data_IF_927653000526
#
_entry.id   IF_927653000526
#
_cell.length_a   1.000
_cell.length_b   1.000
_cell.length_c   1.000
_cell.angle_alpha   90.00
_cell.angle_beta   90.00
_cell.angle_gamma   90.00
#
_symmetry.space_group_name_H-M   'P 1'
#
loop_
_entity.id
_entity.type
_entity.pdbx_description
1 polymer ?
2 water ?
#
# COMPACT_ATOMS: atom_id res chain seq x y z
N UNK A 2 -0.67 6.01 14.59
CA UNK A 2 0.81 6.17 14.52
C UNK A 2 1.13 7.54 13.95
N UNK A 3 2.10 8.22 14.54
CA UNK A 3 2.59 9.51 14.04
C UNK A 3 4.04 9.32 13.62
N UNK A 4 4.40 9.91 12.48
CA UNK A 4 5.72 9.70 11.88
C UNK A 4 6.29 11.02 11.40
N UNK A 5 7.62 11.14 11.47
CA UNK A 5 8.28 12.31 10.90
C UNK A 5 9.65 11.94 10.36
N UNK A 6 9.89 12.25 9.10
CA UNK A 6 11.15 11.98 8.43
C UNK A 6 12.07 13.19 8.55
N UNK A 7 13.37 12.92 8.51
CA UNK A 7 14.38 13.97 8.49
C UNK A 7 15.62 13.46 7.81
N UNK A 8 16.50 14.38 7.44
CA UNK A 8 17.81 14.01 6.92
C UNK A 8 18.02 14.30 5.45
N UNK A 9 16.96 14.76 4.77
CA UNK A 9 17.05 15.05 3.35
C UNK A 9 17.99 16.20 3.03
N UNK A 10 18.47 16.23 1.79
CA UNK A 10 19.32 17.31 1.32
C UNK A 10 19.87 17.03 -0.06
N UNK A 11 20.89 17.79 -0.41
CA UNK A 11 21.52 17.69 -1.71
C UNK A 11 22.80 16.88 -1.56
N UNK A 12 22.96 15.86 -2.38
CA UNK A 12 24.14 14.99 -2.33
C UNK A 12 24.63 14.69 -3.74
N UNK A 13 25.93 14.44 -3.89
CA UNK A 13 26.50 14.11 -5.19
C UNK A 13 26.35 12.61 -5.52
N UNK A 14 26.24 12.31 -6.81
CA UNK A 14 26.20 10.92 -7.29
C UNK A 14 27.40 10.16 -6.74
N UNK A 15 27.12 8.92 -6.30
CA UNK A 15 28.14 8.07 -5.73
C UNK A 15 28.23 8.24 -4.22
N UNK A 16 27.60 9.28 -3.70
CA UNK A 16 27.65 9.60 -2.28
C UNK A 16 26.71 8.77 -1.41
N UNK A 17 26.59 9.18 -0.15
CA UNK A 17 25.71 8.49 0.80
C UNK A 17 24.98 9.51 1.66
N UNK A 18 23.84 9.09 2.20
CA UNK A 18 23.02 9.95 3.04
C UNK A 18 22.15 9.07 3.92
N UNK A 19 21.96 9.44 5.17
CA UNK A 19 21.08 8.67 6.06
C UNK A 19 19.81 9.46 6.40
N UNK A 20 18.65 8.87 6.11
CA UNK A 20 17.36 9.45 6.51
C UNK A 20 16.89 8.78 7.78
N UNK A 21 16.13 9.52 8.59
CA UNK A 21 15.55 8.96 9.79
C UNK A 21 14.05 9.12 9.76
N UNK A 22 13.36 8.21 10.43
CA UNK A 22 11.92 8.28 10.58
C UNK A 22 11.60 8.02 12.05
N UNK A 23 11.21 9.05 12.79
CA UNK A 23 10.82 8.89 14.19
C UNK A 23 9.32 8.57 14.22
N UNK A 24 8.94 7.64 15.09
CA UNK A 24 7.59 7.10 15.10
C UNK A 24 7.06 7.03 16.52
N UNK A 25 5.78 7.34 16.68
CA UNK A 25 5.10 7.17 17.96
C UNK A 25 3.74 6.53 17.70
N UNK A 26 3.26 5.72 18.63
CA UNK A 26 1.90 5.25 18.52
C UNK A 26 1.59 4.15 19.47
N UNK A 27 0.30 3.97 19.72
CA UNK A 27 -0.19 2.83 20.49
C UNK A 27 0.13 1.59 19.70
N UNK A 28 0.81 0.65 20.35
CA UNK A 28 1.16 -0.64 19.78
C UNK A 28 2.03 -0.50 18.54
N UNK A 29 2.94 0.47 18.58
CA UNK A 29 3.83 0.74 17.44
C UNK A 29 4.52 -0.51 16.90
N UNK A 30 4.95 -1.40 17.80
CA UNK A 30 5.74 -2.56 17.39
C UNK A 30 4.94 -3.66 16.70
N UNK A 31 3.62 -3.47 16.63
CA UNK A 31 2.75 -4.35 15.86
C UNK A 31 2.56 -3.85 14.42
N UNK A 32 3.15 -2.72 14.10
CA UNK A 32 3.05 -2.14 12.75
C UNK A 32 4.26 -2.51 11.92
N UNK A 33 4.02 -2.79 10.65
CA UNK A 33 5.07 -2.88 9.66
C UNK A 33 5.39 -1.47 9.17
N UNK A 34 6.67 -1.17 9.06
CA UNK A 34 7.14 0.15 8.66
C UNK A 34 7.66 0.07 7.24
N UNK A 35 7.35 1.07 6.43
CA UNK A 35 7.81 1.12 5.07
C UNK A 35 8.45 2.44 4.71
N UNK A 36 9.41 2.38 3.79
CA UNK A 36 9.93 3.57 3.12
C UNK A 36 9.40 3.56 1.70
N UNK A 37 8.99 4.74 1.25
CA UNK A 37 8.45 4.97 -0.09
C UNK A 37 9.12 6.21 -0.67
N UNK A 38 9.00 6.44 -1.96
CA UNK A 38 9.54 7.66 -2.54
C UNK A 38 8.75 8.08 -3.76
N UNK A 39 8.73 9.38 -4.01
CA UNK A 39 8.10 9.92 -5.21
C UNK A 39 9.03 10.90 -5.88
N UNK A 40 9.50 10.54 -7.07
CA UNK A 40 10.28 11.45 -7.90
C UNK A 40 9.34 12.49 -8.51
N UNK A 41 9.84 13.71 -8.79
CA UNK A 41 8.96 14.76 -9.33
C UNK A 41 8.27 14.32 -10.61
N UNK A 42 6.94 14.42 -10.63
CA UNK A 42 6.15 14.06 -11.80
C UNK A 42 5.88 12.58 -11.99
N UNK A 43 6.40 11.74 -11.09
CA UNK A 43 6.26 10.29 -11.18
C UNK A 43 5.33 9.73 -10.09
N UNK A 44 4.92 8.48 -10.29
CA UNK A 44 4.17 7.76 -9.27
C UNK A 44 5.03 7.44 -8.06
N UNK A 45 4.42 7.46 -6.89
CA UNK A 45 5.11 7.08 -5.67
C UNK A 45 5.38 5.58 -5.75
N UNK A 46 6.49 5.15 -5.19
CA UNK A 46 6.85 3.74 -5.24
C UNK A 46 7.43 3.26 -3.91
N UNK A 47 7.33 1.97 -3.70
CA UNK A 47 7.90 1.31 -2.55
C UNK A 47 9.44 1.30 -2.62
N UNK A 48 10.06 1.46 -1.45
CA UNK A 48 11.52 1.39 -1.30
C UNK A 48 11.92 0.16 -0.47
N UNK A 49 11.32 0.01 0.71
CA UNK A 49 11.63 -1.16 1.52
C UNK A 49 10.74 -1.23 2.74
N UNK A 50 10.76 -2.36 3.43
CA UNK A 50 9.92 -2.59 4.59
C UNK A 50 10.61 -3.39 5.69
N UNK A 51 10.24 -3.07 6.93
CA UNK A 51 10.74 -3.79 8.08
C UNK A 51 9.62 -4.02 9.09
N UNK A 52 9.77 -5.04 9.92
CA UNK A 52 8.93 -5.21 11.10
C UNK A 52 9.80 -5.16 12.34
N UNK A 53 9.25 -4.64 13.43
CA UNK A 53 10.00 -4.43 14.66
C UNK A 53 10.48 -5.75 15.30
N UNK A 54 9.86 -6.86 14.90
CA UNK A 54 10.08 -8.17 15.52
C UNK A 54 11.13 -9.04 14.79
N UNK A 55 11.67 -8.53 13.69
CA UNK A 55 12.55 -9.31 12.83
C UNK A 55 13.71 -8.47 12.33
N UNK A 56 14.81 -9.15 11.98
CA UNK A 56 15.98 -8.49 11.41
C UNK A 56 15.92 -8.44 9.88
N UNK A 57 14.99 -9.19 9.29
CA UNK A 57 14.88 -9.31 7.83
C UNK A 57 14.08 -8.18 7.20
N UNK A 58 14.71 -7.54 6.23
CA UNK A 58 14.14 -6.40 5.54
C UNK A 58 13.88 -6.82 4.10
N UNK A 59 12.80 -6.31 3.51
CA UNK A 59 12.55 -6.50 2.08
C UNK A 59 12.74 -5.19 1.33
N UNK A 60 13.39 -5.26 0.17
CA UNK A 60 13.71 -4.08 -0.63
C UNK A 60 13.16 -4.18 -2.04
N UNK A 61 12.76 -3.04 -2.58
CA UNK A 61 12.53 -2.91 -4.02
C UNK A 61 13.81 -3.24 -4.77
N UNK A 62 13.69 -3.89 -5.93
CA UNK A 62 14.87 -4.20 -6.76
C UNK A 62 15.65 -2.95 -7.15
N UNK A 63 14.94 -1.83 -7.29
CA UNK A 63 15.54 -0.55 -7.66
C UNK A 63 16.59 -0.07 -6.68
N UNK A 64 16.50 -0.51 -5.42
CA UNK A 64 17.42 -0.05 -4.37
C UNK A 64 18.15 -1.19 -3.65
N UNK A 65 17.75 -2.43 -3.92
CA UNK A 65 18.35 -3.57 -3.23
C UNK A 65 19.84 -3.61 -3.51
N UNK A 66 20.62 -3.74 -2.44
CA UNK A 66 22.07 -3.73 -2.55
C UNK A 66 22.70 -2.36 -2.43
N UNK A 67 21.87 -1.31 -2.36
CA UNK A 67 22.36 0.06 -2.24
C UNK A 67 21.84 0.75 -0.98
N UNK A 68 20.55 0.58 -0.68
CA UNK A 68 19.93 1.23 0.49
C UNK A 68 19.74 0.19 1.58
N UNK A 69 19.90 0.61 2.84
CA UNK A 69 19.78 -0.26 4.00
C UNK A 69 18.83 0.34 5.03
N UNK A 70 17.85 -0.45 5.46
CA UNK A 70 16.98 -0.06 6.54
C UNK A 70 17.49 -0.64 7.85
N UNK A 71 17.57 0.20 8.88
CA UNK A 71 17.93 -0.26 10.22
C UNK A 71 17.06 0.47 11.23
N UNK A 72 17.26 0.21 12.52
CA UNK A 72 16.45 0.87 13.52
C UNK A 72 17.23 1.14 14.80
N UNK A 73 16.78 2.13 15.55
CA UNK A 73 17.23 2.32 16.93
C UNK A 73 16.01 2.11 17.79
N UNK A 74 15.96 0.98 18.49
CA UNK A 74 14.81 0.61 19.31
C UNK A 74 14.45 1.61 20.39
N UNK A 75 15.44 2.04 21.17
CA UNK A 75 15.20 2.94 22.29
C UNK A 75 14.63 4.28 21.84
N UNK A 76 14.93 4.66 20.60
CA UNK A 76 14.54 5.95 20.04
C UNK A 76 13.32 5.85 19.12
N UNK A 77 12.78 4.64 18.95
CA UNK A 77 11.66 4.39 18.04
C UNK A 77 11.89 5.03 16.68
N UNK A 78 13.10 4.84 16.17
CA UNK A 78 13.50 5.47 14.93
C UNK A 78 13.92 4.43 13.91
N UNK A 79 13.43 4.58 12.67
CA UNK A 79 13.83 3.73 11.56
C UNK A 79 14.70 4.56 10.63
N UNK A 80 15.80 3.97 10.17
CA UNK A 80 16.72 4.68 9.27
C UNK A 80 16.69 4.12 7.87
N UNK A 81 16.94 4.98 6.89
CA UNK A 81 17.22 4.53 5.53
C UNK A 81 18.60 5.07 5.18
N UNK A 82 19.59 4.17 5.16
CA UNK A 82 20.94 4.53 4.78
C UNK A 82 21.03 4.38 3.28
N UNK A 83 21.26 5.49 2.60
CA UNK A 83 21.35 5.49 1.15
C UNK A 83 22.82 5.50 0.73
N UNK A 84 23.20 4.50 -0.05
CA UNK A 84 24.56 4.36 -0.54
C UNK A 84 24.54 4.30 -2.05
N UNK A 85 25.71 4.50 -2.66
CA UNK A 85 25.87 4.48 -4.12
C UNK A 85 24.74 5.23 -4.83
N UNK A 86 24.56 6.47 -4.40
CA UNK A 86 23.43 7.28 -4.88
C UNK A 86 23.52 7.59 -6.37
N UNK A 87 22.37 7.62 -7.04
CA UNK A 87 22.26 7.92 -8.47
C UNK A 87 21.30 9.10 -8.64
N UNK A 88 21.47 9.91 -9.70
CA UNK A 88 20.50 10.99 -9.96
C UNK A 88 19.02 10.52 -9.94
N UNK A 89 18.75 9.31 -10.39
CA UNK A 89 17.37 8.78 -10.43
C UNK A 89 16.81 8.48 -9.02
N UNK A 90 17.65 8.61 -7.99
CA UNK A 90 17.19 8.47 -6.62
C UNK A 90 16.58 9.77 -6.08
N UNK A 91 16.64 10.85 -6.85
CA UNK A 91 16.05 12.14 -6.46
C UNK A 91 14.55 11.95 -6.26
N UNK A 92 14.04 12.36 -5.11
CA UNK A 92 12.65 12.13 -4.75
C UNK A 92 12.37 12.71 -3.38
N UNK A 93 11.08 12.83 -3.05
CA UNK A 93 10.68 12.96 -1.67
C UNK A 93 10.52 11.55 -1.11
N UNK A 94 11.14 11.31 0.05
CA UNK A 94 11.12 10.00 0.73
C UNK A 94 10.16 10.06 1.89
N UNK A 95 9.28 9.05 1.97
CA UNK A 95 8.25 8.99 3.02
C UNK A 95 8.41 7.71 3.81
N UNK A 96 8.22 7.80 5.11
CA UNK A 96 8.01 6.62 5.87
C UNK A 96 6.53 6.45 6.21
N UNK A 97 6.11 5.21 6.38
CA UNK A 97 4.70 4.88 6.60
C UNK A 97 4.57 3.66 7.50
N UNK A 98 3.39 3.50 8.08
CA UNK A 98 3.11 2.38 8.97
C UNK A 98 1.74 1.79 8.67
N UNK A 99 1.68 0.47 8.71
CA UNK A 99 0.40 -0.23 8.57
C UNK A 99 0.41 -1.45 9.46
N UNK A 100 -0.78 -1.84 9.92
CA UNK A 100 -0.86 -2.97 10.85
C UNK A 100 -0.18 -4.17 10.24
N UNK A 101 0.71 -4.81 10.99
CA UNK A 101 1.43 -5.97 10.49
C UNK A 101 0.43 -7.09 10.29
N UNK A 102 -0.57 -6.82 9.44
CA UNK A 102 -1.69 -7.74 9.24
C UNK A 102 -1.12 -9.02 8.63
N UNK A 103 -1.00 -10.06 9.46
CA UNK A 103 -0.49 -11.36 9.01
C UNK A 103 -1.59 -12.15 8.30
N UNK A 104 -1.20 -12.88 7.26
CA UNK A 104 -2.16 -13.57 6.39
C UNK A 104 -2.87 -12.62 5.45
N UNK A 105 -2.20 -11.50 5.15
CA UNK A 105 -2.73 -10.45 4.26
C UNK A 105 -1.62 -9.44 3.94
N UNK A 106 -1.91 -8.55 2.99
CA UNK A 106 -0.97 -7.49 2.63
C UNK A 106 -1.14 -6.31 3.59
N UNK A 107 -0.01 -5.72 4.01
CA UNK A 107 -0.07 -4.51 4.83
C UNK A 107 -0.62 -3.34 4.04
N UNK A 108 -1.59 -2.67 4.65
CA UNK A 108 -2.13 -1.42 4.15
C UNK A 108 -1.57 -0.28 4.97
N UNK A 109 -0.75 0.54 4.34
CA UNK A 109 -0.06 1.63 5.04
C UNK A 109 -1.03 2.80 5.29
N UNK A 110 -1.46 2.94 6.54
CA UNK A 110 -2.44 3.94 6.92
C UNK A 110 -1.86 5.26 7.38
N UNK A 111 -0.62 5.24 7.89
CA UNK A 111 -0.03 6.41 8.53
C UNK A 111 1.22 6.80 7.77
N UNK A 112 1.38 8.11 7.52
CA UNK A 112 2.43 8.63 6.66
C UNK A 112 3.08 9.84 7.29
N UNK A 113 4.39 9.94 7.15
CA UNK A 113 5.08 11.19 7.45
C UNK A 113 4.86 12.22 6.35
N UNK A 114 5.33 13.44 6.59
CA UNK A 114 5.23 14.50 5.60
C UNK A 114 6.31 14.44 4.52
N UNK A 115 7.32 13.61 4.75
CA UNK A 115 8.38 13.38 3.76
C UNK A 115 9.62 14.22 3.98
N UNK A 116 10.75 13.71 3.50
CA UNK A 116 12.01 14.46 3.49
C UNK A 116 12.60 14.30 2.10
N UNK A 117 13.15 15.36 1.53
CA UNK A 117 13.46 15.41 0.12
C UNK A 117 14.96 15.26 -0.15
N UNK A 118 15.31 14.45 -1.13
CA UNK A 118 16.71 14.20 -1.49
C UNK A 118 16.90 14.47 -2.97
N UNK A 119 17.87 15.32 -3.29
CA UNK A 119 18.31 15.47 -4.67
C UNK A 119 19.71 14.94 -4.80
N UNK A 120 19.92 14.08 -5.79
CA UNK A 120 21.24 13.56 -6.11
C UNK A 120 21.70 14.21 -7.40
N UNK A 121 22.77 15.00 -7.34
CA UNK A 121 23.29 15.67 -8.54
C UNK A 121 24.17 14.71 -9.34
N UNK B 2 -4.46 6.71 -13.60
CA UNK B 2 -5.62 5.77 -13.59
C UNK B 2 -6.76 6.45 -12.85
N UNK B 3 -7.96 6.36 -13.43
CA UNK B 3 -9.18 6.86 -12.77
C UNK B 3 -10.08 5.67 -12.43
N UNK B 4 -10.68 5.70 -11.25
CA UNK B 4 -11.45 4.55 -10.75
C UNK B 4 -12.75 5.01 -10.13
N UNK B 5 -13.80 4.20 -10.26
CA UNK B 5 -15.07 4.50 -9.58
C UNK B 5 -15.77 3.21 -9.18
N UNK B 6 -16.08 3.11 -7.89
CA UNK B 6 -16.78 1.97 -7.34
C UNK B 6 -18.28 2.21 -7.34
N UNK B 7 -19.03 1.11 -7.44
CA UNK B 7 -20.48 1.15 -7.32
C UNK B 7 -20.99 -0.16 -6.76
N UNK B 8 -22.24 -0.15 -6.32
CA UNK B 8 -22.92 -1.38 -5.92
C UNK B 8 -23.20 -1.49 -4.44
N UNK B 9 -22.73 -0.52 -3.66
CA UNK B 9 -22.90 -0.57 -2.21
C UNK B 9 -24.36 -0.45 -1.80
N UNK B 10 -24.65 -0.90 -0.59
CA UNK B 10 -25.98 -0.78 -0.03
C UNK B 10 -26.12 -1.54 1.27
N UNK B 11 -27.35 -1.74 1.69
CA UNK B 11 -27.67 -2.43 2.91
C UNK B 11 -28.07 -3.86 2.59
N UNK B 12 -27.43 -4.82 3.25
CA UNK B 12 -27.67 -6.24 3.01
C UNK B 12 -27.75 -6.99 4.33
N UNK B 13 -28.49 -8.09 4.36
CA UNK B 13 -28.61 -8.89 5.58
C UNK B 13 -27.46 -9.89 5.72
N UNK B 14 -27.10 -10.19 6.97
CA UNK B 14 -26.08 -11.19 7.26
C UNK B 14 -26.44 -12.50 6.56
N UNK B 15 -25.43 -13.14 5.99
CA UNK B 15 -25.61 -14.37 5.23
C UNK B 15 -25.90 -14.13 3.76
N UNK B 16 -26.19 -12.88 3.42
CA UNK B 16 -26.54 -12.51 2.05
C UNK B 16 -25.32 -12.32 1.16
N UNK B 17 -25.56 -11.78 -0.03
CA UNK B 17 -24.49 -11.53 -0.99
C UNK B 17 -24.72 -10.21 -1.70
N UNK B 18 -23.63 -9.63 -2.20
CA UNK B 18 -23.69 -8.36 -2.91
C UNK B 18 -22.49 -8.28 -3.83
N UNK B 19 -22.67 -7.70 -5.01
CA UNK B 19 -21.57 -7.52 -5.96
C UNK B 19 -21.21 -6.04 -6.10
N UNK B 20 -19.96 -5.72 -5.83
CA UNK B 20 -19.42 -4.38 -6.09
C UNK B 20 -18.70 -4.34 -7.42
N UNK B 21 -18.70 -3.18 -8.07
CA UNK B 21 -17.99 -2.99 -9.32
C UNK B 21 -16.97 -1.86 -9.18
N UNK B 22 -15.89 -1.96 -9.93
CA UNK B 22 -14.89 -0.92 -9.99
C UNK B 22 -14.57 -0.69 -11.46
N UNK B 23 -15.04 0.42 -12.02
CA UNK B 23 -14.74 0.77 -13.40
C UNK B 23 -13.44 1.55 -13.42
N UNK B 24 -12.57 1.25 -14.38
CA UNK B 24 -11.22 1.84 -14.40
C UNK B 24 -10.87 2.33 -15.80
N UNK B 25 -10.16 3.46 -15.86
CA UNK B 25 -9.61 3.99 -17.10
C UNK B 25 -8.17 4.43 -16.84
N UNK B 26 -7.32 4.31 -17.85
CA UNK B 26 -6.01 4.92 -17.71
C UNK B 26 -5.06 4.46 -18.76
N UNK B 27 -4.01 5.24 -18.96
CA UNK B 27 -2.94 4.89 -19.86
C UNK B 27 -2.27 3.66 -19.27
N UNK B 28 -2.15 2.61 -20.09
CA UNK B 28 -1.48 1.38 -19.70
C UNK B 28 -2.14 0.71 -18.51
N UNK B 29 -3.46 0.78 -18.46
CA UNK B 29 -4.23 0.20 -17.34
C UNK B 29 -3.82 -1.24 -17.02
N UNK B 30 -3.59 -2.04 -18.06
CA UNK B 30 -3.31 -3.46 -17.86
C UNK B 30 -1.95 -3.76 -17.26
N UNK B 31 -1.14 -2.72 -17.10
CA UNK B 31 0.15 -2.86 -16.42
C UNK B 31 0.03 -2.62 -14.92
N UNK B 32 -1.18 -2.24 -14.48
CA UNK B 32 -1.43 -1.95 -13.06
C UNK B 32 -1.99 -3.16 -12.34
N UNK B 33 -1.56 -3.35 -11.11
CA UNK B 33 -2.22 -4.26 -10.19
C UNK B 33 -3.39 -3.53 -9.55
N UNK B 34 -4.53 -4.21 -9.48
CA UNK B 34 -5.77 -3.66 -8.92
C UNK B 34 -5.98 -4.24 -7.54
N UNK B 35 -6.42 -3.41 -6.61
CA UNK B 35 -6.66 -3.86 -5.25
C UNK B 35 -8.03 -3.44 -4.75
N UNK B 36 -8.66 -4.29 -3.93
CA UNK B 36 -9.80 -3.88 -3.12
C UNK B 36 -9.34 -3.71 -1.70
N UNK B 37 -9.83 -2.64 -1.07
CA UNK B 37 -9.54 -2.28 0.32
C UNK B 37 -10.85 -1.93 1.00
N UNK B 38 -10.87 -1.88 2.32
CA UNK B 38 -12.07 -1.45 3.01
C UNK B 38 -11.72 -0.75 4.31
N UNK B 39 -12.59 0.16 4.74
CA UNK B 39 -12.42 0.80 6.03
C UNK B 39 -13.75 0.78 6.78
N UNK B 40 -13.78 0.02 7.87
CA UNK B 40 -14.91 0.03 8.78
C UNK B 40 -14.93 1.34 9.57
N UNK B 41 -16.12 1.83 9.99
CA UNK B 41 -16.17 3.09 10.73
C UNK B 41 -15.30 3.05 11.98
N UNK B 42 -14.40 4.02 12.09
CA UNK B 42 -13.53 4.16 13.26
C UNK B 42 -12.33 3.22 13.29
N UNK B 43 -12.13 2.47 12.21
CA UNK B 43 -11.02 1.51 12.11
C UNK B 43 -10.03 1.89 11.02
N UNK B 44 -8.86 1.26 11.04
CA UNK B 44 -7.87 1.42 9.99
C UNK B 44 -8.33 0.76 8.69
N UNK B 45 -7.99 1.38 7.57
CA UNK B 45 -8.29 0.78 6.28
C UNK B 45 -7.45 -0.49 6.17
N UNK B 46 -7.98 -1.50 5.48
CA UNK B 46 -7.26 -2.77 5.32
C UNK B 46 -7.43 -3.33 3.92
N UNK B 47 -6.49 -4.18 3.55
CA UNK B 47 -6.50 -4.89 2.29
C UNK B 47 -7.61 -5.94 2.27
N UNK B 48 -8.25 -6.07 1.11
CA UNK B 48 -9.25 -7.11 0.88
C UNK B 48 -8.71 -8.15 -0.14
N UNK B 49 -8.23 -7.70 -1.28
CA UNK B 49 -7.72 -8.64 -2.28
C UNK B 49 -7.08 -7.91 -3.44
N UNK B 50 -6.35 -8.65 -4.28
CA UNK B 50 -5.65 -8.06 -5.41
C UNK B 50 -5.67 -8.94 -6.65
N UNK B 51 -5.69 -8.30 -7.81
CA UNK B 51 -5.60 -9.01 -9.07
C UNK B 51 -4.68 -8.27 -10.03
N UNK B 52 -4.15 -9.00 -11.00
CA UNK B 52 -3.49 -8.39 -12.16
C UNK B 52 -4.24 -8.79 -13.41
N UNK B 53 -4.26 -7.90 -14.40
CA UNK B 53 -5.01 -8.13 -15.62
C UNK B 53 -4.44 -9.30 -16.45
N UNK B 54 -3.21 -9.71 -16.16
CA UNK B 54 -2.51 -10.73 -16.95
C UNK B 54 -2.63 -12.16 -16.38
N UNK B 55 -3.25 -12.29 -15.21
CA UNK B 55 -3.34 -13.57 -14.52
C UNK B 55 -4.75 -13.86 -14.02
N UNK B 56 -5.06 -15.15 -13.85
CA UNK B 56 -6.34 -15.56 -13.29
C UNK B 56 -6.30 -15.64 -11.77
N UNK B 57 -5.09 -15.64 -11.20
CA UNK B 57 -4.91 -15.87 -9.77
C UNK B 57 -5.04 -14.59 -8.96
N UNK B 58 -5.87 -14.70 -7.93
CA UNK B 58 -6.17 -13.59 -7.06
C UNK B 58 -5.57 -13.87 -5.69
N UNK B 59 -5.11 -12.82 -5.00
CA UNK B 59 -4.72 -12.96 -3.60
C UNK B 59 -5.75 -12.27 -2.69
N UNK B 60 -6.12 -12.94 -1.60
CA UNK B 60 -7.12 -12.45 -0.66
C UNK B 60 -6.56 -12.33 0.74
N UNK B 61 -7.02 -11.32 1.48
CA UNK B 61 -6.82 -11.27 2.93
C UNK B 61 -7.51 -12.46 3.59
N UNK B 62 -6.92 -13.00 4.66
CA UNK B 62 -7.52 -14.14 5.36
C UNK B 62 -8.93 -13.81 5.86
N UNK B 63 -9.14 -12.54 6.23
CA UNK B 63 -10.44 -12.03 6.68
C UNK B 63 -11.60 -12.32 5.72
N UNK B 64 -11.30 -12.43 4.42
CA UNK B 64 -12.33 -12.61 3.39
C UNK B 64 -12.13 -13.82 2.49
N UNK B 65 -10.97 -14.46 2.59
CA UNK B 65 -10.66 -15.60 1.73
C UNK B 65 -11.70 -16.71 1.92
N UNK B 66 -12.21 -17.20 0.81
CA UNK B 66 -13.27 -18.20 0.83
C UNK B 66 -14.67 -17.63 0.89
N UNK B 67 -14.78 -16.30 1.02
CA UNK B 67 -16.08 -15.63 1.07
C UNK B 67 -16.26 -14.63 -0.07
N UNK B 68 -15.24 -13.81 -0.33
CA UNK B 68 -15.31 -12.78 -1.37
C UNK B 68 -14.51 -13.26 -2.58
N UNK B 69 -14.97 -12.91 -3.78
CA UNK B 69 -14.32 -13.29 -5.02
C UNK B 69 -14.11 -12.09 -5.92
N UNK B 70 -12.87 -11.92 -6.40
CA UNK B 70 -12.58 -10.89 -7.38
C UNK B 70 -12.63 -11.48 -8.79
N UNK B 71 -13.32 -10.81 -9.69
CA UNK B 71 -13.36 -11.21 -11.09
C UNK B 71 -13.30 -9.95 -11.95
N UNK B 72 -13.29 -10.09 -13.26
CA UNK B 72 -13.24 -8.93 -14.14
C UNK B 72 -14.06 -9.09 -15.41
N UNK B 73 -14.42 -7.97 -16.01
CA UNK B 73 -14.95 -7.95 -17.36
C UNK B 73 -13.97 -7.14 -18.19
N UNK B 74 -13.19 -7.83 -19.01
CA UNK B 74 -12.14 -7.19 -19.82
C UNK B 74 -12.62 -6.08 -20.73
N UNK B 75 -13.66 -6.37 -21.51
CA UNK B 75 -14.16 -5.41 -22.50
C UNK B 75 -14.65 -4.13 -21.85
N UNK B 76 -15.09 -4.23 -20.60
CA UNK B 76 -15.66 -3.10 -19.87
C UNK B 76 -14.68 -2.46 -18.87
N UNK B 77 -13.45 -2.97 -18.82
CA UNK B 77 -12.43 -2.50 -17.88
C UNK B 77 -12.97 -2.40 -16.46
N UNK B 78 -13.65 -3.45 -16.02
CA UNK B 78 -14.32 -3.41 -14.74
C UNK B 78 -13.87 -4.60 -13.89
N UNK B 79 -13.57 -4.32 -12.64
CA UNK B 79 -13.18 -5.34 -11.68
C UNK B 79 -14.35 -5.48 -10.70
N UNK B 80 -14.71 -6.71 -10.36
CA UNK B 80 -15.82 -6.94 -9.43
C UNK B 80 -15.33 -7.52 -8.11
N UNK B 81 -16.06 -7.21 -7.04
CA UNK B 81 -15.88 -7.91 -5.77
C UNK B 81 -17.23 -8.51 -5.43
N UNK B 82 -17.33 -9.84 -5.59
CA UNK B 82 -18.54 -10.56 -5.24
C UNK B 82 -18.40 -10.93 -3.77
N UNK B 83 -19.32 -10.41 -2.96
CA UNK B 83 -19.31 -10.64 -1.53
C UNK B 83 -20.36 -11.69 -1.20
N UNK B 84 -19.92 -12.77 -0.57
CA UNK B 84 -20.80 -13.86 -0.19
C UNK B 84 -20.65 -14.12 1.29
N UNK B 85 -21.61 -14.84 1.88
CA UNK B 85 -21.58 -15.18 3.31
C UNK B 85 -21.24 -13.97 4.17
N UNK B 86 -21.97 -12.89 3.94
CA UNK B 86 -21.72 -11.61 4.60
C UNK B 86 -21.93 -11.66 6.10
N UNK B 87 -21.09 -10.91 6.83
CA UNK B 87 -21.13 -10.80 8.28
C UNK B 87 -21.23 -9.32 8.64
N UNK B 88 -21.84 -8.98 9.79
CA UNK B 88 -21.88 -7.58 10.23
C UNK B 88 -20.50 -6.90 10.23
N UNK B 89 -19.45 -7.66 10.53
CA UNK B 89 -18.08 -7.13 10.56
C UNK B 89 -17.53 -6.75 9.18
N UNK B 90 -18.24 -7.10 8.13
CA UNK B 90 -17.92 -6.66 6.76
C UNK B 90 -18.40 -5.24 6.44
N UNK B 91 -19.13 -4.63 7.36
CA UNK B 91 -19.63 -3.26 7.19
C UNK B 91 -18.43 -2.33 7.03
N UNK B 92 -18.41 -1.54 5.96
CA UNK B 92 -17.26 -0.68 5.65
C UNK B 92 -17.52 0.11 4.39
N UNK B 93 -16.68 1.11 4.14
CA UNK B 93 -16.56 1.68 2.82
C UNK B 93 -15.52 0.84 2.08
N UNK B 94 -15.87 0.39 0.87
CA UNK B 94 -14.99 -0.42 0.03
C UNK B 94 -14.38 0.44 -1.07
N UNK B 95 -13.07 0.33 -1.25
CA UNK B 95 -12.30 1.12 -2.21
C UNK B 95 -11.58 0.21 -3.16
N UNK B 96 -11.57 0.60 -4.42
CA UNK B 96 -10.69 -0.02 -5.37
C UNK B 96 -9.52 0.93 -5.65
N UNK B 97 -8.37 0.35 -5.95
CA UNK B 97 -7.14 1.10 -6.12
C UNK B 97 -6.26 0.44 -7.16
N UNK B 98 -5.30 1.21 -7.68
CA UNK B 98 -4.39 0.74 -8.70
C UNK B 98 -2.98 1.23 -8.42
N UNK B 99 -2.01 0.34 -8.65
CA UNK B 99 -0.60 0.70 -8.53
C UNK B 99 0.18 -0.08 -9.56
N UNK B 100 1.29 0.49 -9.99
CA UNK B 100 2.11 -0.14 -11.02
C UNK B 100 2.52 -1.55 -10.60
N UNK B 101 2.32 -2.52 -11.48
CA UNK B 101 2.62 -3.92 -11.19
C UNK B 101 3.98 -4.38 -11.71
N UNK B 102 5.04 -3.80 -11.14
CA UNK B 102 6.42 -4.15 -11.51
C UNK B 102 6.93 -5.41 -10.80
N UNK B 103 8.13 -5.84 -11.16
CA UNK B 103 8.70 -7.14 -10.75
C UNK B 103 9.12 -7.25 -9.28
N UNK B 104 9.87 -6.27 -8.80
CA UNK B 104 10.35 -6.28 -7.41
C UNK B 104 10.36 -4.88 -6.81
N UNK B 105 9.28 -4.55 -6.10
CA UNK B 105 9.08 -3.22 -5.49
C UNK B 105 7.68 -3.14 -4.90
N UNK B 106 7.21 -4.20 -4.23
CA UNK B 106 5.82 -4.33 -3.77
C UNK B 106 4.92 -3.21 -4.30
N UNK B 107 3.71 -3.54 -4.74
CA UNK B 107 2.84 -2.53 -5.35
C UNK B 107 2.50 -1.41 -4.38
N UNK B 108 2.74 -0.18 -4.83
CA UNK B 108 2.30 1.00 -4.13
C UNK B 108 1.06 1.53 -4.86
N UNK B 109 -0.08 1.42 -4.19
CA UNK B 109 -1.36 1.88 -4.76
C UNK B 109 -1.48 3.40 -4.78
N UNK B 110 -1.33 3.98 -5.98
CA UNK B 110 -1.34 5.42 -6.18
C UNK B 110 -2.69 6.02 -6.49
N UNK B 111 -3.59 5.22 -7.05
CA UNK B 111 -4.86 5.73 -7.56
C UNK B 111 -5.99 5.04 -6.85
N UNK B 112 -6.99 5.81 -6.44
CA UNK B 112 -8.06 5.34 -5.57
C UNK B 112 -9.40 5.85 -6.07
N UNK B 113 -10.42 5.01 -5.98
CA UNK B 113 -11.80 5.47 -6.15
C UNK B 113 -12.28 6.20 -4.91
N UNK B 114 -13.47 6.79 -5.00
CA UNK B 114 -14.09 7.49 -3.89
C UNK B 114 -14.76 6.55 -2.89
N UNK B 115 -14.94 5.30 -3.27
CA UNK B 115 -15.49 4.29 -2.38
C UNK B 115 -16.97 4.05 -2.56
N UNK B 116 -17.42 2.85 -2.19
CA UNK B 116 -18.83 2.51 -2.15
C UNK B 116 -19.07 1.79 -0.83
N UNK B 117 -20.19 2.11 -0.17
CA UNK B 117 -20.36 1.73 1.22
C UNK B 117 -21.35 0.56 1.38
N UNK B 118 -20.98 -0.40 2.23
CA UNK B 118 -21.80 -1.58 2.46
C UNK B 118 -22.05 -1.72 3.96
N UNK B 119 -23.32 -1.83 4.36
CA UNK B 119 -23.67 -2.20 5.73
C UNK B 119 -24.32 -3.56 5.71
N UNK B 120 -23.81 -4.45 6.57
CA UNK B 120 -24.39 -5.77 6.74
C UNK B 120 -25.10 -5.79 8.08
N UNK B 121 -26.42 -5.99 8.06
CA UNK B 121 -27.19 -6.00 9.30
C UNK B 121 -27.13 -7.36 9.99
#
# INVERSE_FOLDING_TARGET
>A
QVQLQESGGGLVQAGGSLRLSCAAAGRNLRMYRMGWFRQAPGKEREFVGTMVWSSDTIYYADSVKGRFIISRDNAKNTVYLQMNSLKPEDTAVYYCAAGAGWAGTMTDYNYWGQGTQVTVSS
>B
QVQLQESGGGLVQAGGSLRLSCAAAGRNLRMYRMGWFRQAPGKEREFVGTMVWSSDTIYYADSVKGRFIISRDNAKNTVYLQMNSLKPEDTAVYYCAAGAGWAGTMTDYNYWGQGTQVTVSS
#
